data_IF_614577237514
#
_entry.id   IF_614577237514
#
_cell.length_a   1.000
_cell.length_b   1.000
_cell.length_c   1.000
_cell.angle_alpha   90.00
_cell.angle_beta   90.00
_cell.angle_gamma   90.00
#
_symmetry.space_group_name_H-M   'P 1'
#
loop_
_entity.id
_entity.type
_entity.pdbx_description
1 polymer ?
#
# COMPACT_ATOMS: atom_id res chain seq x y z
N UNK A 1 25.65 -0.29 34.53
CA UNK A 1 24.94 -1.42 35.68
C UNK A 1 24.36 -2.31 34.61
N UNK A 2 24.59 -3.36 34.74
CA UNK A 2 23.91 -4.97 33.92
C UNK A 2 22.87 -5.23 34.88
N UNK A 3 21.24 -4.87 34.34
CA UNK A 3 20.02 -5.46 34.35
C UNK A 3 20.71 -7.02 34.24
N UNK A 4 19.99 -7.67 35.25
CA UNK A 4 19.85 -9.51 35.11
C UNK A 4 18.99 -9.95 34.80
N UNK A 5 18.34 -9.03 33.53
CA UNK A 5 16.62 -9.31 33.94
C UNK A 5 16.48 -10.16 32.16
N UNK A 6 15.67 -10.90 32.27
CA UNK A 6 15.15 -11.75 30.62
C UNK A 6 14.50 -10.22 29.74
N UNK A 7 14.93 -9.31 29.72
CA UNK A 7 14.45 -8.06 28.66
C UNK A 7 14.51 -8.34 27.17
N UNK A 8 13.73 -8.17 26.55
CA UNK A 8 14.45 -8.36 24.86
C UNK A 8 14.66 -6.85 24.68
N UNK A 9 16.32 -6.87 24.17
CA UNK A 9 16.39 -5.61 23.90
C UNK A 9 16.13 -5.51 22.50
N UNK A 10 15.15 -3.99 22.46
CA UNK A 10 14.96 -3.95 21.40
C UNK A 10 15.43 -2.51 20.34
N UNK A 11 16.26 -2.38 20.27
CA UNK A 11 16.97 -0.85 19.79
C UNK A 11 16.18 -0.46 18.44
N UNK A 12 15.97 0.78 18.59
CA UNK A 12 15.23 1.34 17.79
C UNK A 12 16.45 1.15 16.15
N UNK A 13 15.75 0.89 14.79
CA UNK A 13 16.21 0.58 13.31
C UNK A 13 16.60 2.43 13.21
N UNK A 14 17.84 2.68 13.09
CA UNK A 14 18.38 4.13 12.49
C UNK A 14 18.58 4.00 11.30
N UNK A 15 18.44 2.91 10.12
CA UNK A 15 18.38 2.76 8.57
C UNK A 15 17.29 2.90 7.65
N UNK A 16 18.01 3.19 6.66
CA UNK A 16 16.34 3.19 5.28
C UNK A 16 16.56 1.70 5.17
N UNK A 17 16.06 1.05 4.36
CA UNK A 17 15.15 -0.38 3.60
C UNK A 17 15.16 0.15 2.47
N UNK A 18 16.00 -0.19 1.38
CA UNK A 18 15.88 -0.06 -0.26
C UNK A 18 15.46 -1.33 -0.56
N UNK A 19 14.19 -1.71 -1.61
CA UNK A 19 13.25 -2.77 -1.83
C UNK A 19 13.40 -2.83 -3.45
N UNK A 20 14.54 -3.73 -3.95
CA UNK A 20 14.34 -3.37 -5.75
C UNK A 20 13.52 -4.57 -6.26
N UNK A 21 12.80 -4.90 -6.88
CA UNK A 21 12.29 -6.13 -7.40
C UNK A 21 11.06 -5.49 -8.28
N UNK A 22 10.87 -6.24 -9.31
CA UNK A 22 9.85 -6.33 -10.64
C UNK A 22 8.41 -6.08 -10.17
N UNK A 23 7.66 -6.51 -8.80
CA UNK A 23 6.68 -6.22 -8.46
C UNK A 23 6.40 -5.78 -7.17
N UNK A 24 5.14 -4.99 -7.37
CA UNK A 24 4.76 -4.38 -6.72
C UNK A 24 4.91 -4.70 -5.24
N UNK A 25 4.93 -3.63 -3.82
CA UNK A 25 4.85 -4.23 -2.95
C UNK A 25 3.97 -4.19 -2.36
N UNK A 26 3.32 -5.15 -2.15
CA UNK A 26 2.18 -5.44 -0.91
C UNK A 26 2.72 -5.76 0.18
N UNK A 27 1.71 -4.95 1.54
CA UNK A 27 2.14 -4.71 2.33
C UNK A 27 1.07 -4.02 3.12
N UNK A 28 1.30 -4.29 4.60
CA UNK A 28 -0.53 -3.41 5.27
C UNK A 28 -0.12 -1.86 5.16
N UNK A 29 -1.20 -1.82 5.06
CA UNK A 29 -1.74 0.26 4.82
C UNK A 29 -0.26 0.94 5.35
N UNK A 30 0.15 0.65 7.30
CA UNK A 30 1.02 1.37 7.90
C UNK A 30 2.29 1.19 7.22
N UNK A 31 2.99 0.15 6.76
CA UNK A 31 3.97 -0.05 6.10
C UNK A 31 3.83 0.65 4.42
N UNK A 32 2.95 0.71 3.94
CA UNK A 32 2.82 1.34 2.53
C UNK A 32 2.84 2.76 2.73
N UNK A 33 1.95 3.64 3.79
CA UNK A 33 2.36 5.12 4.16
C UNK A 33 3.91 5.77 4.37
N UNK A 34 4.44 4.72 4.83
CA UNK A 34 5.68 4.96 4.76
C UNK A 34 7.09 4.40 4.06
N UNK A 35 6.45 4.11 2.76
CA UNK A 35 7.67 3.73 1.97
C UNK A 35 7.01 5.06 0.62
N UNK A 36 8.21 5.21 0.12
CA UNK A 36 8.68 5.90 -1.26
C UNK A 36 8.90 4.80 -2.42
N UNK A 37 8.17 5.45 -3.19
CA UNK A 37 8.29 4.42 -4.17
C UNK A 37 8.71 4.79 -5.78
N UNK A 38 9.93 4.53 -6.40
CA UNK A 38 10.58 4.78 -7.73
C UNK A 38 9.75 3.98 -8.43
N UNK A 39 9.06 4.21 -9.60
CA UNK A 39 9.05 3.60 -10.83
C UNK A 39 9.70 3.44 -11.84
N UNK A 40 10.45 2.34 -12.42
CA UNK A 40 11.64 3.02 -13.52
C UNK A 40 10.86 1.77 -14.94
N UNK A 41 10.49 1.95 -15.83
CA UNK A 41 10.05 1.75 -17.18
C UNK A 41 11.17 1.92 -17.73
N UNK A 42 10.76 1.12 -19.55
CA UNK A 42 11.68 1.52 -20.58
C UNK A 42 11.03 2.98 -21.63
N UNK A 43 9.91 3.57 -20.89
CA UNK A 43 9.78 4.97 -21.71
C UNK A 43 10.77 5.71 -22.05
N UNK A 44 11.62 6.03 -21.06
CA UNK A 44 13.03 6.94 -21.02
C UNK A 44 14.05 5.80 -22.67
N UNK A 45 13.89 5.13 -22.71
CA UNK A 45 14.90 4.39 -23.05
C UNK A 45 15.32 4.54 -24.97
N UNK A 46 16.37 4.79 -24.74
CA UNK A 46 16.97 5.87 -26.26
C UNK A 46 18.70 5.34 -26.66
N UNK A 47 18.98 5.26 -27.53
CA UNK A 47 20.77 5.23 -27.82
C UNK A 47 21.56 5.99 -27.02
N UNK A 48 21.00 7.21 -26.65
CA UNK A 48 21.97 8.21 -25.53
C UNK A 48 21.59 8.02 -24.27
N UNK A 49 20.54 7.02 -24.10
CA UNK A 49 19.91 6.83 -22.20
C UNK A 49 21.10 5.51 -21.89
N UNK A 50 21.08 4.44 -23.41
CA UNK A 50 21.61 3.34 -23.31
C UNK A 50 23.06 3.81 -23.26
N UNK A 51 23.62 4.99 -24.04
CA UNK A 51 25.14 4.83 -24.01
C UNK A 51 25.54 5.23 -22.62
N UNK A 52 24.40 6.43 -22.16
CA UNK A 52 25.07 6.96 -20.53
C UNK A 52 24.96 5.67 -19.52
N UNK A 53 23.78 4.79 -19.64
CA UNK A 53 23.66 3.29 -18.55
C UNK A 53 25.46 2.69 -18.90
N UNK A 54 25.86 2.21 -19.99
CA UNK A 54 27.22 1.52 -20.07
C UNK A 54 27.90 2.48 -19.67
N UNK A 55 28.53 3.74 -19.99
CA UNK A 55 29.20 4.69 -18.97
C UNK A 55 28.97 4.27 -17.58
N UNK A 56 27.72 3.94 -17.32
CA UNK A 56 27.77 4.35 -15.55
C UNK A 56 27.76 3.32 -14.96
N UNK A 57 27.63 2.05 -15.55
CA UNK A 57 28.37 0.10 -15.68
C UNK A 57 29.99 0.17 -15.72
N UNK A 58 30.83 1.01 -16.70
CA UNK A 58 31.96 0.79 -16.61
C UNK A 58 32.52 2.10 -16.16
N UNK A 59 31.93 2.62 -14.82
CA UNK A 59 32.83 3.91 -14.05
C UNK A 59 33.69 2.87 -13.33
N UNK A 60 34.75 3.84 -12.91
CA UNK A 60 35.77 2.97 -12.31
C UNK A 60 35.00 3.78 -10.57
N UNK A 61 34.99 2.73 -9.69
CA UNK A 61 34.72 2.88 -8.09
C UNK A 61 35.37 4.36 -7.70
N UNK A 62 36.46 5.13 -7.87
CA UNK A 62 37.10 5.94 -7.82
C UNK A 62 36.27 7.20 -8.48
N UNK A 63 36.09 7.34 -9.18
CA UNK A 63 35.00 8.43 -9.87
C UNK A 63 33.75 8.55 -9.32
N UNK A 64 32.85 7.45 -8.53
CA UNK A 64 32.04 7.56 -8.06
C UNK A 64 31.99 7.59 -6.05
N UNK A 65 33.10 7.07 -5.81
CA UNK A 65 33.17 6.67 -3.74
C UNK A 65 33.42 7.94 -3.44
N UNK A 66 33.47 9.44 -4.02
CA UNK A 66 33.25 10.73 -2.99
C UNK A 66 31.79 11.13 -2.67
N UNK A 67 31.04 10.43 -2.62
CA UNK A 67 29.30 11.03 -2.54
C UNK A 67 29.75 10.57 -0.85
N UNK A 68 29.62 10.05 -0.50
CA UNK A 68 29.83 9.18 1.30
C UNK A 68 30.85 10.73 2.17
N UNK A 69 31.91 10.55 1.59
CA UNK A 69 33.13 11.23 2.05
C UNK A 69 32.76 12.94 1.91
N UNK A 70 31.72 13.57 0.94
CA UNK A 70 31.08 14.55 0.36
C UNK A 70 30.12 15.49 1.58
N UNK A 71 29.26 14.00 1.54
CA UNK A 71 28.19 13.95 2.67
C UNK A 71 28.27 14.08 3.96
N UNK A 72 29.25 13.18 4.64
CA UNK A 72 29.74 13.32 6.07
C UNK A 72 30.91 14.79 6.36
N UNK A 73 31.47 15.20 5.31
CA UNK A 73 31.94 16.46 5.68
C UNK A 73 31.23 17.42 5.40
N UNK A 74 29.46 17.63 5.11
CA UNK A 74 28.75 18.53 4.85
C UNK A 74 27.73 18.06 5.98
N UNK A 75 27.65 17.03 6.69
CA UNK A 75 26.74 16.91 8.14
C UNK A 75 25.85 17.55 8.65
N UNK A 76 26.54 18.67 9.33
CA UNK A 76 26.13 20.41 10.11
C UNK A 76 25.06 20.86 9.04
N UNK A 77 25.39 21.24 8.28
CA UNK A 77 24.82 21.60 7.09
C UNK A 77 23.46 20.93 6.37
N UNK A 78 24.22 19.62 6.01
CA UNK A 78 22.82 18.75 5.94
C UNK A 78 21.37 18.45 6.75
N UNK A 79 22.01 18.09 7.87
CA UNK A 79 21.23 18.01 9.18
C UNK A 79 20.62 19.18 9.73
N UNK A 80 20.83 20.73 9.25
CA UNK A 80 20.10 21.76 9.19
C UNK A 80 19.20 21.79 8.77
N UNK A 81 19.38 21.52 7.24
CA UNK A 81 18.48 21.84 6.03
C UNK A 81 17.39 20.81 6.17
N UNK A 82 17.45 19.74 6.83
CA UNK A 82 16.54 18.62 7.11
C UNK A 82 15.76 18.61 7.84
N UNK A 83 16.26 19.34 9.28
CA UNK A 83 15.39 19.74 10.52
C UNK A 83 14.67 21.48 10.09
N UNK A 84 14.98 22.09 9.47
CA UNK A 84 14.28 23.57 8.80
C UNK A 84 13.72 22.76 8.02
N UNK A 85 13.82 22.21 6.70
CA UNK A 85 13.12 22.29 5.70
C UNK A 85 11.94 21.03 5.71
N UNK A 86 12.15 20.27 6.67
CA UNK A 86 10.86 18.66 6.76
C UNK A 86 9.28 19.16 7.22
N UNK A 87 9.65 19.77 8.35
CA UNK A 87 8.40 20.62 8.82
C UNK A 87 7.34 21.10 7.96
N UNK A 88 8.17 21.91 6.54
CA UNK A 88 7.74 23.09 6.05
C UNK A 88 6.99 22.08 4.76
N UNK A 89 7.52 21.34 4.05
CA UNK A 89 7.15 20.51 3.61
C UNK A 89 6.54 19.19 3.61
N UNK A 90 6.23 19.03 4.97
CA UNK A 90 4.98 18.48 5.29
C UNK A 90 3.77 18.84 5.54
N UNK A 91 4.11 19.97 5.71
CA UNK A 91 2.51 21.36 5.84
C UNK A 91 1.90 21.57 4.71
N UNK A 92 3.31 21.40 3.50
CA UNK A 92 2.78 22.04 1.96
C UNK A 92 2.40 20.80 1.35
N UNK A 93 2.63 19.71 1.66
CA UNK A 93 2.21 18.14 1.31
C UNK A 93 0.77 18.07 1.82
N UNK A 94 0.86 18.81 2.93
CA UNK A 94 -0.88 18.53 3.71
C UNK A 94 -2.02 19.34 3.05
N UNK A 95 -1.02 20.48 2.86
CA UNK A 95 -2.01 21.66 2.18
C UNK A 95 -2.24 21.48 1.00
N UNK A 96 -1.66 20.46 0.02
CA UNK A 96 -2.12 20.01 -1.21
C UNK A 96 -3.03 18.70 -1.61
N UNK A 97 -4.33 19.31 -2.00
CA UNK A 97 -5.58 18.48 -1.98
C UNK A 97 -6.26 17.16 -2.32
N UNK A 98 -5.22 16.50 -2.72
CA UNK A 98 -5.09 15.02 -2.73
C UNK A 98 -3.94 14.52 -2.15
N UNK A 99 -3.71 14.94 -1.18
CA UNK A 99 -2.67 14.67 0.21
C UNK A 99 -3.40 14.56 1.30
N UNK A 100 -3.63 13.10 1.99
CA UNK A 100 -5.19 13.57 3.47
C UNK A 100 -4.21 12.61 4.49
N UNK A 101 -3.39 12.16 4.15
CA UNK A 101 -2.62 11.21 5.55
C UNK A 101 -1.50 11.73 5.73
N UNK A 102 -0.72 12.10 7.13
CA UNK A 102 -0.11 12.88 7.86
C UNK A 102 1.01 11.91 7.99
N UNK A 103 0.71 10.39 7.69
CA UNK A 103 2.08 9.87 7.48
C UNK A 103 2.87 10.01 6.35
N UNK A 104 2.02 10.14 5.23
CA UNK A 104 2.22 10.17 3.96
C UNK A 104 3.00 11.32 3.43
N UNK A 105 2.57 12.71 4.22
CA UNK A 105 3.25 13.90 4.24
C UNK A 105 4.27 14.15 4.57
N UNK A 106 4.19 13.13 5.96
CA UNK A 106 5.42 13.31 6.76
C UNK A 106 6.94 12.69 6.44
N UNK A 107 6.07 11.55 5.57
CA UNK A 107 7.77 10.46 5.08
C UNK A 107 8.02 11.56 3.52
N UNK A 108 7.54 12.01 2.91
CA UNK A 108 7.88 12.43 1.81
C UNK A 108 8.35 14.11 1.96
N UNK A 109 7.80 14.89 2.90
CA UNK A 109 8.46 16.40 3.30
C UNK A 109 9.38 15.68 3.95
N UNK A 110 9.85 14.47 4.88
CA UNK A 110 11.22 14.09 4.76
C UNK A 110 11.86 13.99 3.73
N UNK A 111 11.85 13.49 2.81
CA UNK A 111 12.59 12.83 1.61
C UNK A 111 12.72 14.05 0.59
N UNK A 112 12.03 15.23 1.10
CA UNK A 112 11.93 16.62 0.04
C UNK A 112 12.91 17.44 0.28
N UNK A 113 13.26 17.03 1.92
CA UNK A 113 14.50 18.10 2.42
C UNK A 113 15.68 17.36 2.86
N UNK A 114 15.55 16.36 2.16
CA UNK A 114 16.92 15.42 1.95
C UNK A 114 17.29 15.60 0.57
N UNK A 115 16.03 15.86 -0.58
CA UNK A 115 16.37 16.49 -1.92
C UNK A 115 16.97 17.86 -1.53
N UNK A 116 16.26 18.48 -0.88
CA UNK A 116 17.23 19.90 -0.79
C UNK A 116 18.67 20.08 -0.05
N UNK A 117 18.48 18.65 0.50
CA UNK A 117 19.95 18.94 0.99
C UNK A 117 21.07 18.23 0.50
N UNK A 118 20.31 17.64 -0.61
CA UNK A 118 21.43 16.51 -2.02
C UNK A 118 22.31 17.79 -2.42
N UNK A 119 21.82 19.05 -2.48
CA UNK A 119 22.35 20.23 -3.29
C UNK A 119 23.30 20.48 -2.70
N UNK A 120 24.14 19.91 -1.46
CA UNK A 120 24.99 20.72 -1.11
C UNK A 120 26.58 19.82 -1.23
N UNK A 121 25.83 18.52 -1.95
CA UNK A 121 26.86 17.14 -2.18
C UNK A 121 27.01 17.42 -3.31
N UNK A 122 25.99 17.55 -4.44
CA UNK A 122 25.99 17.49 -6.35
C UNK A 122 25.21 18.13 -6.73
N UNK A 123 26.00 19.00 -7.65
CA UNK A 123 25.96 20.13 -8.28
C UNK A 123 24.01 19.56 -9.35
N UNK A 124 22.99 20.62 -8.55
CA UNK A 124 21.60 20.57 -9.42
C UNK A 124 21.21 21.72 -9.82
N UNK A 125 21.21 21.47 -11.35
CA UNK A 125 20.39 23.19 -11.36
C UNK A 125 18.84 23.58 -11.07
N UNK A 126 18.42 24.02 -11.64
CA UNK A 126 17.37 24.72 -10.57
C UNK A 126 15.97 23.90 -11.68
N UNK A 127 16.73 23.63 -12.99
CA UNK A 127 15.28 22.62 -13.62
C UNK A 127 15.38 21.02 -13.01
N UNK A 128 16.65 20.88 -12.72
CA UNK A 128 16.61 19.87 -11.74
C UNK A 128 15.96 19.53 -10.51
N UNK A 129 16.22 20.81 -9.95
CA UNK A 129 15.64 20.46 -8.77
C UNK A 129 14.36 20.60 -8.28
N UNK A 130 13.70 21.40 -9.29
CA UNK A 130 12.15 21.69 -9.84
C UNK A 130 11.65 20.61 -10.31
N UNK A 131 12.22 19.62 -10.71
CA UNK A 131 11.93 18.22 -11.40
C UNK A 131 12.07 17.26 -10.43
N UNK A 132 13.07 17.60 -9.09
CA UNK A 132 12.78 16.61 -8.54
C UNK A 132 12.09 16.65 -6.91
N UNK A 133 11.56 17.78 -7.09
CA UNK A 133 10.42 17.85 -5.99
C UNK A 133 8.83 17.98 -6.57
N UNK A 134 9.11 18.24 -8.19
CA UNK A 134 7.79 17.47 -8.60
C UNK A 134 7.64 16.22 -8.63
N UNK A 135 8.70 15.37 -8.54
CA UNK A 135 8.59 13.95 -8.64
C UNK A 135 8.06 13.35 -7.69
N UNK A 136 8.43 14.02 -6.35
CA UNK A 136 8.67 14.07 -4.89
C UNK A 136 7.11 14.23 -4.55
N UNK A 137 6.03 15.07 -5.00
CA UNK A 137 4.84 15.26 -4.71
C UNK A 137 3.89 13.93 -5.81
N UNK A 138 4.57 13.65 -6.91
CA UNK A 138 3.58 12.79 -7.59
C UNK A 138 3.55 11.57 -7.02
N UNK A 139 4.64 10.84 -6.23
CA UNK A 139 5.36 10.10 -5.54
C UNK A 139 4.02 10.25 -4.53
N UNK A 140 4.10 10.65 -3.65
CA UNK A 140 3.35 11.25 -2.57
C UNK A 140 1.66 11.11 -3.03
N UNK A 141 1.61 11.90 -3.78
CA UNK A 141 -0.53 11.54 -4.48
C UNK A 141 -0.45 9.87 -4.94
N UNK A 142 0.52 9.59 -5.80
CA UNK A 142 0.15 7.93 -6.32
C UNK A 142 0.18 7.08 -4.89
N UNK A 143 0.92 7.39 -3.33
CA UNK A 143 1.21 6.63 -2.50
C UNK A 143 -0.46 7.11 -1.77
N UNK A 144 -0.83 8.30 -2.08
CA UNK A 144 -2.39 8.17 -1.38
C UNK A 144 -3.27 7.70 -1.61
N UNK A 145 -3.55 7.57 -3.30
CA UNK A 145 -4.24 6.57 -3.89
C UNK A 145 -3.45 5.18 -4.18
N UNK A 146 -3.18 4.55 -4.22
CA UNK A 146 -2.92 3.60 -3.38
C UNK A 146 -3.35 2.77 -2.08
N UNK A 147 -2.71 3.71 -1.15
CA UNK A 147 -3.66 3.81 -0.13
C UNK A 147 -4.80 3.48 0.30
N UNK A 148 -5.48 4.21 -0.46
CA UNK A 148 -7.20 4.27 -0.40
C UNK A 148 -7.97 3.38 -1.82
N UNK A 149 -7.03 2.48 -2.50
CA UNK A 149 -7.03 1.30 -3.20
C UNK A 149 -7.04 0.18 -2.12
N UNK A 150 -8.22 -1.03 -2.55
CA UNK A 150 -8.36 -2.08 -1.94
C UNK A 150 -7.16 -2.88 -2.21
N UNK A 151 -6.69 -3.82 -1.58
CA UNK A 151 -5.38 -4.66 -1.60
C UNK A 151 -6.20 -5.82 -2.47
N UNK A 152 -4.83 -6.33 -3.71
CA UNK A 152 -5.30 -7.36 -4.95
C UNK A 152 -6.00 -8.26 -4.63
N UNK A 153 -5.87 -9.12 -3.18
CA UNK A 153 -6.14 -9.97 -2.93
C UNK A 153 -8.15 -9.74 -2.54
N UNK A 154 -8.16 -8.69 -1.97
CA UNK A 154 -9.52 -8.02 -1.99
C UNK A 154 -9.95 -8.02 -3.12
N UNK A 155 -9.75 -7.28 -3.91
CA UNK A 155 -10.51 -6.76 -5.55
C UNK A 155 -10.80 -8.17 -5.84
N UNK A 156 -9.58 -9.17 -6.10
CA UNK A 156 -9.64 -10.64 -6.94
C UNK A 156 -11.13 -11.33 -5.75
N UNK A 157 -11.01 -11.68 -4.80
CA UNK A 157 -12.27 -11.82 -3.81
C UNK A 157 -13.44 -10.95 -4.34
N UNK A 158 -14.02 -10.22 -4.43
CA UNK A 158 -14.48 -9.09 -4.97
C UNK A 158 -15.05 -9.59 -6.55
N UNK A 159 -14.56 -9.17 -7.58
CA UNK A 159 -14.58 -10.24 -8.48
C UNK A 159 -15.53 -11.44 -8.44
N UNK A 160 -14.62 -12.19 -7.99
CA UNK A 160 -15.10 -13.77 -8.21
C UNK A 160 -16.15 -13.74 -7.51
N UNK A 161 -16.51 -13.23 -6.71
CA UNK A 161 -17.82 -13.10 -5.41
C UNK A 161 -19.04 -12.49 -6.79
N UNK A 162 -19.10 -11.62 -7.17
CA UNK A 162 -19.90 -10.83 -8.29
C UNK A 162 -19.84 -11.71 -9.09
N UNK A 163 -19.07 -12.26 -9.71
CA UNK A 163 -19.28 -13.72 -10.99
C UNK A 163 -19.49 -14.72 -11.06
N UNK A 164 -19.88 -15.02 -9.10
CA UNK A 164 -20.12 -16.27 -8.80
C UNK A 164 -21.72 -16.15 -7.63
N UNK A 165 -22.02 -15.02 -7.49
CA UNK A 165 -23.25 -14.15 -7.27
C UNK A 165 -24.14 -14.17 -7.83
N UNK A 166 -25.53 -15.32 -8.34
CA UNK A 166 -26.22 -15.17 -9.65
C UNK A 166 -26.82 -13.64 -9.85
N UNK A 167 -27.02 -13.27 -10.91
CA UNK A 167 -27.37 -12.25 -11.28
C UNK A 167 -28.83 -11.89 -11.00
N UNK A 168 -29.64 -13.07 -11.13
CA UNK A 168 -31.14 -13.06 -10.81
C UNK A 168 -31.81 -13.35 -9.53
N UNK A 169 -30.49 -14.28 -8.87
CA UNK A 169 -30.68 -14.48 -7.19
C UNK A 169 -29.50 -14.96 -6.27
N UNK A 170 -29.55 -14.09 -5.37
CA UNK A 170 -28.10 -14.30 -4.77
C UNK A 170 -27.83 -15.54 -4.18
N UNK A 171 -26.69 -15.81 -4.52
CA UNK A 171 -26.20 -17.43 -4.31
C UNK A 171 -24.93 -17.47 -3.02
N UNK A 172 -24.45 -16.48 -2.83
CA UNK A 172 -23.15 -15.96 -1.85
C UNK A 172 -23.51 -15.08 -0.60
N UNK A 173 -24.62 -14.14 -1.09
CA UNK A 173 -24.87 -13.40 -0.13
C UNK A 173 -26.03 -13.64 0.59
N UNK A 174 -25.64 -14.16 2.14
CA UNK A 174 -26.38 -14.26 2.94
C UNK A 174 -27.35 -13.03 3.64
N UNK A 175 -27.18 -11.97 3.70
CA UNK A 175 -27.83 -10.89 3.84
C UNK A 175 -29.26 -10.72 3.74
N UNK A 176 -30.08 -10.96 4.53
CA UNK A 176 -31.57 -10.09 4.47
C UNK A 176 -31.75 -8.58 3.96
N UNK A 177 -30.34 -7.86 4.74
CA UNK A 177 -30.61 -6.18 4.32
C UNK A 177 -30.10 -5.83 3.20
N UNK A 178 -30.46 -4.51 2.34
CA UNK A 178 -30.26 -4.46 0.71
C UNK A 178 -29.07 -3.68 0.88
N UNK A 179 -28.80 -3.03 2.30
CA UNK A 179 -27.27 -2.33 2.46
C UNK A 179 -26.07 -3.37 3.21
N UNK A 180 -26.70 -4.27 3.21
CA UNK A 180 -25.29 -5.02 3.60
C UNK A 180 -24.92 -6.40 2.86
N UNK A 181 -23.99 -6.84 2.79
CA UNK A 181 -23.33 -8.33 1.95
C UNK A 181 -22.72 -9.12 3.16
N UNK A 182 -23.33 -10.17 3.32
CA UNK A 182 -22.98 -11.13 4.55
C UNK A 182 -22.65 -12.48 3.29
N UNK A 183 -20.96 -12.82 3.97
CA UNK A 183 -20.84 -13.97 3.04
C UNK A 183 -19.96 -14.77 3.89
N UNK A 184 -20.02 -16.01 3.83
CA UNK A 184 -19.44 -17.46 4.30
C UNK A 184 -18.31 -17.53 3.37
N UNK A 185 -17.53 -17.42 3.95
CA UNK A 185 -16.55 -17.53 3.80
C UNK A 185 -16.12 -19.07 2.95
N UNK A 186 -16.61 -20.08 4.14
CA UNK A 186 -16.56 -21.42 3.82
C UNK A 186 -17.31 -22.07 2.34
N UNK A 187 -18.38 -21.35 2.63
CA UNK A 187 -20.04 -21.73 1.16
C UNK A 187 -19.09 -20.83 -0.27
N UNK A 188 -18.48 -19.95 0.07
CA UNK A 188 -17.74 -19.06 -1.10
C UNK A 188 -16.41 -19.69 -1.98
N UNK A 189 -15.98 -20.63 -0.90
CA UNK A 189 -14.82 -21.55 -1.21
C UNK A 189 -15.39 -22.98 -1.74
N UNK A 190 -16.27 -23.39 -1.17
CA UNK A 190 -17.13 -24.76 -2.19
C UNK A 190 -17.77 -24.25 -2.97
N UNK A 191 -18.57 -22.68 -3.40
CA UNK A 191 -18.57 -22.76 -4.81
C UNK A 191 -18.27 -22.02 -6.07
N UNK A 192 -16.96 -21.17 -5.55
CA UNK A 192 -15.69 -21.23 -6.10
C UNK A 192 -15.00 -22.21 -6.76
N UNK A 193 -14.69 -23.53 -5.81
CA UNK A 193 -14.43 -24.67 -6.16
C UNK A 193 -15.37 -26.06 -7.57
N UNK A 194 -16.61 -25.68 -6.96
CA UNK A 194 -17.37 -26.17 -8.10
C UNK A 194 -17.53 -25.57 -9.18
N UNK A 195 -17.34 -24.19 -9.69
CA UNK A 195 -17.48 -23.47 -10.78
C UNK A 195 -15.61 -23.39 -11.85
N UNK A 196 -14.63 -24.02 -10.51
CA UNK A 196 -13.64 -23.86 -11.06
C UNK A 196 -12.87 -22.92 -10.89
N UNK A 197 -13.32 -21.70 -10.09
CA UNK A 197 -12.49 -20.48 -9.98
C UNK A 197 -11.60 -20.83 -9.17
N UNK A 198 -10.03 -20.49 -9.36
CA UNK A 198 -8.66 -20.15 -8.79
C UNK A 198 -9.08 -18.91 -7.52
N UNK A 199 -8.95 -19.34 -6.38
CA UNK A 199 -9.28 -18.30 -5.35
C UNK A 199 -8.03 -18.01 -4.28
N UNK A 200 -7.60 -17.28 -3.88
CA UNK A 200 -6.34 -17.23 -2.89
C UNK A 200 -6.79 -17.49 -1.69
N UNK A 201 -5.97 -18.01 -0.74
CA UNK A 201 -5.77 -18.60 0.42
C UNK A 201 -6.73 -18.34 1.18
N UNK A 202 -7.38 -19.08 2.11
CA UNK A 202 -8.58 -19.11 3.46
C UNK A 202 -7.82 -17.77 4.34
N UNK A 203 -6.35 -17.89 4.80
CA UNK A 203 -6.09 -16.96 5.59
C UNK A 203 -5.30 -15.50 5.39
N UNK A 204 -5.12 -15.63 4.01
CA UNK A 204 -4.89 -14.60 3.27
C UNK A 204 -5.91 -13.52 2.95
N UNK A 205 -7.03 -14.29 2.64
CA UNK A 205 -9.00 -13.60 2.49
C UNK A 205 -8.86 -13.13 3.95
N UNK A 206 -8.95 -13.63 4.99
CA UNK A 206 -9.19 -13.60 6.18
C UNK A 206 -8.49 -11.89 6.68
N UNK A 207 -7.45 -12.22 6.63
CA UNK A 207 -6.59 -11.34 6.95
C UNK A 207 -6.83 -9.71 5.90
N UNK A 208 -7.18 -9.92 4.47
CA UNK A 208 -7.00 -8.66 3.75
C UNK A 208 -8.25 -8.21 4.03
N UNK A 209 -9.66 -8.81 4.18
CA UNK A 209 -10.86 -8.69 4.13
C UNK A 209 -11.11 -7.24 5.48
N UNK A 210 -10.19 -7.54 5.86
CA UNK A 210 -10.76 -6.69 7.33
C UNK A 210 -10.50 -5.36 6.93
N UNK A 211 -9.34 -5.06 5.62
CA UNK A 211 -8.80 -3.99 5.48
C UNK A 211 -9.52 -3.48 3.84
N UNK A 212 -11.16 -4.59 3.50
CA UNK A 212 -11.56 -3.93 2.20
C UNK A 212 -12.58 -2.79 2.70
N UNK A 213 -12.42 -1.79 1.47
CA UNK A 213 -12.34 -0.02 1.98
C UNK A 213 -14.09 0.01 0.26
N UNK A 214 -13.83 -0.61 -0.85
CA UNK A 214 -14.99 -0.25 -1.50
C UNK A 214 -16.50 -0.96 -0.29
N UNK A 215 -16.22 -2.20 -0.18
CA UNK A 215 -16.94 -3.31 0.46
C UNK A 215 -16.61 -3.35 2.07
N UNK A 216 -17.13 -2.27 2.77
CA UNK A 216 -16.30 -2.01 3.76
C UNK A 216 -16.77 -3.02 5.04
N UNK A 217 -15.81 -4.33 5.42
CA UNK A 217 -15.92 -4.58 6.78
C UNK A 217 -16.74 -4.04 7.86
N UNK A 218 -17.56 -4.80 8.22
CA UNK A 218 -18.22 -3.91 9.20
C UNK A 218 -18.22 -4.65 10.56
N UNK A 219 -18.77 -5.94 10.76
CA UNK A 219 -18.46 -7.23 11.58
C UNK A 219 -18.78 -8.51 11.22
N UNK A 220 -18.24 -10.00 11.89
CA UNK A 220 -17.95 -11.18 12.02
C UNK A 220 -18.85 -11.75 13.13
N UNK A 221 -20.53 -11.86 12.23
CA UNK A 221 -21.60 -12.20 13.29
C UNK A 221 -22.20 -13.33 12.54
N UNK A 222 -23.20 -14.04 13.14
CA UNK A 222 -24.22 -15.21 12.92
C UNK A 222 -25.53 -14.24 12.32
N UNK A 223 -25.70 -14.59 10.78
CA UNK A 223 -26.86 -14.14 10.42
C UNK A 223 -28.37 -15.07 9.82
N UNK A 224 -29.02 -14.51 10.35
CA UNK A 224 -30.11 -15.74 9.10
C UNK A 224 -30.23 -15.95 8.24
N UNK A 225 -29.56 -16.78 7.58
CA UNK A 225 -29.15 -16.73 5.91
C UNK A 225 -30.53 -16.82 4.78
N UNK A 226 -30.43 -15.49 4.07
CA UNK A 226 -31.51 -15.03 3.52
C UNK A 226 -31.27 -16.63 2.26
N UNK A 227 -30.17 -17.11 1.69
CA UNK A 227 -30.14 -18.16 0.81
C UNK A 227 -30.46 -19.59 1.02
N UNK A 228 -30.14 -20.07 2.46
CA UNK A 228 -30.18 -21.34 2.40
C UNK A 228 -31.80 -21.29 3.10
N UNK A 229 -32.81 -20.81 3.20
CA UNK A 229 -34.23 -20.86 3.55
C UNK A 229 -34.84 -21.36 2.00
N UNK A 230 -34.03 -20.90 1.09
CA UNK A 230 -34.44 -21.05 -0.29
C UNK A 230 -34.56 -22.47 -0.65
N UNK A 231 -33.16 -22.59 -0.49
CA UNK A 231 -33.19 -24.35 -1.03
C UNK A 231 -33.34 -25.48 -0.09
N UNK A 232 -34.20 -25.52 0.74
CA UNK A 232 -34.39 -25.74 2.06
C UNK A 232 -36.42 -26.50 1.34
N UNK A 233 -36.80 -27.84 1.50
CA UNK A 233 -37.79 -28.56 1.36
C UNK A 233 -39.03 -27.97 2.73
N UNK A 234 -38.55 -27.65 3.79
CA UNK A 234 -38.76 -27.50 4.66
C UNK A 234 -38.73 -26.33 6.02
N UNK A 235 -39.68 -25.59 6.41
CA UNK A 235 -39.76 -24.09 6.84
C UNK A 235 -39.22 -23.62 8.34
N UNK A 236 -39.07 -24.59 8.69
CA UNK A 236 -38.94 -24.15 10.41
C UNK A 236 -38.08 -24.03 11.37
N UNK A 237 -36.31 -24.11 10.77
CA UNK A 237 -35.17 -24.55 11.55
C UNK A 237 -34.44 -23.18 10.44
N UNK A 238 -34.16 -21.85 11.68
CA UNK A 238 -33.53 -21.07 11.53
C UNK A 238 -32.17 -21.10 10.91
N UNK A 239 -31.53 -21.22 10.30
CA UNK A 239 -29.90 -21.59 9.61
C UNK A 239 -29.25 -20.24 9.61
N UNK A 240 -28.80 -20.51 11.13
CA UNK A 240 -28.18 -19.05 11.26
C UNK A 240 -26.96 -19.82 11.22
N UNK A 241 -26.03 -18.41 10.13
CA UNK A 241 -24.54 -18.93 9.95
C UNK A 241 -23.49 -18.10 9.90
N UNK A 242 -22.78 -17.96 10.69
CA UNK A 242 -21.89 -16.80 10.94
C UNK A 242 -20.87 -16.58 9.45
N UNK A 243 -20.89 -15.35 9.14
CA UNK A 243 -20.80 -14.75 7.87
C UNK A 243 -19.42 -13.11 8.23
N UNK A 244 -18.73 -12.99 7.03
CA UNK A 244 -18.50 -11.42 6.90
C UNK A 244 -19.11 -10.34 6.68
N UNK A 245 -19.53 -9.62 7.16
CA UNK A 245 -20.28 -8.75 6.90
C UNK A 245 -19.62 -7.75 6.35
N UNK A 246 -20.33 -7.00 5.68
CA UNK A 246 -19.92 -5.91 4.81
C UNK A 246 -20.62 -4.25 4.37
N UNK A 247 -20.92 -3.60 4.26
CA UNK A 247 -21.40 -2.62 3.38
C UNK A 247 -21.43 -2.95 1.83
N UNK A 248 -22.78 -2.76 1.02
CA UNK A 248 -22.72 -2.49 0.00
C UNK A 248 -22.42 -1.25 -0.44
N UNK A 249 -21.56 -1.25 -2.09
CA UNK A 249 -21.59 -0.28 -2.47
C UNK A 249 -21.68 0.93 -2.12
N UNK A 250 -21.43 1.74 -1.92
CA UNK A 250 -22.47 3.40 -2.11
C UNK A 250 -22.57 3.68 -3.41
N UNK A 251 -23.58 3.37 -4.00
CA UNK A 251 -23.88 4.14 -5.27
C UNK A 251 -23.91 6.02 -5.34
#
# INVERSE_FOLDING_TARGET
MATGGNETYEPPFRGAIVISQNATVNASAPILQRIVHLHFDTAGQTPKTREAAIALESMATEAVSGFMLKATKLEAAIIKTVEEGAPMHERDLLDHPKIKSTRIAKNHGQLMALADALGHVVALTDEQRAALRNQVIGMAVERQEAINDDHPVVREFWEAFDYLDGQDFPRLNHSRDEQLIAVNLNHFVQLAAERKQQIPLLRDLKQALRTSKIRRFVDYRAVNSAIMERDRQTPNDGTTIKCWIFTREQS
#
